data_IF_356896595372
#
_entry.id   IF_356896595372
#
_cell.length_a   1.000
_cell.length_b   1.000
_cell.length_c   1.000
_cell.angle_alpha   90.00
_cell.angle_beta   90.00
_cell.angle_gamma   90.00
#
_symmetry.space_group_name_H-M   'P 1'
#
loop_
_entity.id
_entity.type
_entity.pdbx_description
1 polymer ?
#
# COMPACT_ATOMS: atom_id res chain seq x y z
N UNK A 1 1.23 -23.71 -5.85
CA UNK A 1 1.71 -22.63 -4.75
C UNK A 1 0.57 -21.77 -4.27
N UNK A 2 -0.20 -21.65 -3.49
CA UNK A 2 -0.76 -20.45 -2.86
C UNK A 2 -0.74 -19.93 -2.04
N UNK A 3 -0.67 -18.66 -2.58
CA UNK A 3 0.35 -17.31 -2.16
C UNK A 3 -0.98 -16.27 -1.37
N UNK A 4 -1.05 -16.65 -0.21
CA UNK A 4 -2.18 -15.75 1.05
C UNK A 4 -1.68 -14.59 1.64
N UNK A 5 -2.35 -13.42 1.94
CA UNK A 5 -1.75 -12.52 2.73
C UNK A 5 -2.32 -12.68 3.87
N UNK A 6 -1.48 -12.55 5.13
CA UNK A 6 -1.56 -12.95 6.53
C UNK A 6 -1.80 -11.61 7.25
N UNK A 7 -1.08 -10.64 6.58
CA UNK A 7 -1.21 -9.33 7.96
C UNK A 7 -1.24 -8.51 6.82
N UNK A 8 -1.33 -7.52 7.11
CA UNK A 8 -1.47 -5.82 6.25
C UNK A 8 -1.17 -4.69 7.15
N UNK A 9 -0.29 -3.90 6.85
CA UNK A 9 0.11 -2.15 7.88
C UNK A 9 0.29 -1.73 6.98
N UNK A 10 -0.37 0.04 7.18
CA UNK A 10 -0.01 1.01 6.58
C UNK A 10 -0.66 1.10 5.41
N UNK A 11 -2.22 0.91 5.54
CA UNK A 11 -2.73 0.81 4.14
C UNK A 11 -3.13 2.66 4.01
N UNK A 12 -2.68 3.50 2.66
CA UNK A 12 -2.79 4.60 2.23
C UNK A 12 -3.39 4.43 0.55
N UNK A 13 -4.31 5.18 0.45
CA UNK A 13 -5.04 5.51 -1.02
C UNK A 13 -3.94 6.53 -1.71
N UNK A 14 -3.86 5.52 -3.43
CA UNK A 14 -3.29 6.77 -4.10
C UNK A 14 -3.89 7.51 -4.74
N UNK A 15 -3.32 7.99 -5.71
CA UNK A 15 -4.23 9.58 -6.56
C UNK A 15 -4.67 8.52 -7.46
N UNK A 16 -4.69 7.17 -8.08
CA UNK A 16 -5.32 6.48 -8.74
C UNK A 16 -6.53 5.63 -8.27
N UNK A 17 -6.88 5.98 -6.86
CA UNK A 17 -7.64 5.12 -5.94
C UNK A 17 -7.54 3.74 -6.04
N UNK A 18 -6.21 3.27 -5.96
CA UNK A 18 -5.06 2.19 -5.59
C UNK A 18 -4.76 2.15 -4.29
N UNK A 19 -4.88 1.03 -3.16
CA UNK A 19 -4.11 0.97 -1.52
C UNK A 19 -3.01 0.88 -1.80
N UNK A 20 -1.70 1.17 -1.14
CA UNK A 20 -0.24 1.27 -0.75
C UNK A 20 -0.64 0.37 0.72
N UNK A 21 0.36 -1.06 0.54
CA UNK A 21 -0.17 -1.20 2.53
C UNK A 21 1.50 -1.93 2.22
N UNK A 22 1.97 -2.25 3.33
CA UNK A 22 3.13 -3.03 3.86
C UNK A 22 2.15 -4.68 3.89
N UNK A 23 2.20 -5.94 3.19
CA UNK A 23 1.80 -6.95 3.27
C UNK A 23 3.00 -8.60 3.99
N UNK A 24 2.50 -8.92 4.86
CA UNK A 24 2.79 -10.47 4.81
C UNK A 24 2.44 -11.43 4.00
N UNK A 25 3.66 -12.60 3.21
CA UNK A 25 2.77 -13.14 2.48
C UNK A 25 3.24 -14.36 3.35
N UNK A 26 2.20 -15.45 2.73
CA UNK A 26 2.34 -16.85 3.16
C UNK A 26 2.31 -17.53 2.14
N UNK A 27 3.02 -18.91 2.14
CA UNK A 27 3.32 -19.77 1.19
C UNK A 27 4.59 -19.12 -0.02
N UNK A 28 5.27 -18.30 0.30
CA UNK A 28 6.40 -18.35 -0.64
C UNK A 28 7.52 -19.01 0.20
N UNK A 29 8.37 -19.71 -0.17
CA UNK A 29 8.99 -20.90 0.33
C UNK A 29 10.85 -20.42 1.35
N UNK A 30 11.02 -19.36 1.13
CA UNK A 30 12.15 -18.83 1.43
C UNK A 30 12.38 -17.78 2.53
N UNK A 31 11.33 -16.91 2.93
CA UNK A 31 11.17 -15.74 4.22
C UNK A 31 10.12 -15.09 4.73
N UNK A 32 9.39 -15.53 5.53
CA UNK A 32 7.91 -15.40 6.09
C UNK A 32 7.70 -14.33 7.72
N UNK A 33 8.40 -13.64 6.82
CA UNK A 33 9.05 -12.19 7.85
C UNK A 33 9.13 -10.82 7.56
N UNK A 34 9.43 -10.89 6.23
CA UNK A 34 9.32 -9.17 6.25
C UNK A 34 8.01 -8.44 5.78
N UNK A 35 7.91 -7.12 5.97
CA UNK A 35 6.88 -6.63 5.34
C UNK A 35 7.51 -6.18 4.07
N UNK A 36 6.49 -6.83 3.18
CA UNK A 36 6.86 -6.46 1.70
C UNK A 36 5.58 -5.00 1.01
N UNK A 37 6.17 -4.51 0.24
CA UNK A 37 5.59 -3.41 -0.10
C UNK A 37 4.50 -4.01 -1.86
N UNK A 38 3.43 -3.59 -1.00
CA UNK A 38 2.37 -4.19 -2.03
C UNK A 38 1.26 -3.26 -2.33
N UNK A 39 0.94 -2.88 -4.04
CA UNK A 39 -0.22 -1.94 -4.16
C UNK A 39 -1.50 -3.30 -4.49
N UNK A 40 -2.37 -3.04 -3.89
CA UNK A 40 -3.74 -3.63 -3.89
C UNK A 40 -4.68 -2.74 -4.98
N UNK A 41 -4.79 -3.39 -6.37
CA UNK A 41 -5.56 -2.87 -7.18
C UNK A 41 -6.91 -3.71 -7.44
N UNK A 42 -8.03 -2.90 -8.01
CA UNK A 42 -9.19 -3.88 -8.17
C UNK A 42 -9.09 -4.93 -9.73
N UNK A 43 -8.44 -4.34 -10.21
CA UNK A 43 -7.53 -4.70 -11.67
C UNK A 43 -6.29 -5.50 -11.39
N UNK A 44 -5.84 -6.13 -10.33
CA UNK A 44 -4.71 -7.15 -10.04
C UNK A 44 -4.99 -8.35 -10.75
N UNK A 45 -3.55 -8.90 -11.53
CA UNK A 45 -3.79 -10.03 -12.00
C UNK A 45 -4.00 -11.48 -11.36
N UNK A 46 -3.59 -10.72 -9.97
CA UNK A 46 -3.33 -11.86 -8.93
C UNK A 46 -4.12 -11.94 -8.22
N UNK A 47 -4.35 -13.34 -7.84
CA UNK A 47 -6.10 -13.55 -6.68
C UNK A 47 -5.76 -13.30 -5.76
N UNK A 48 -5.01 -13.44 -5.14
CA UNK A 48 -4.40 -12.52 -3.60
C UNK A 48 -4.72 -11.28 -3.54
N UNK A 49 -4.00 -10.46 -4.89
CA UNK A 49 -4.50 -8.65 -5.05
C UNK A 49 -5.29 -7.88 -4.55
N UNK A 50 -6.03 -9.08 -5.51
CA UNK A 50 -8.16 -8.80 -5.74
C UNK A 50 -8.60 -9.22 -4.54
N UNK A 51 -8.32 -10.03 -3.84
CA UNK A 51 -8.60 -10.66 -2.31
C UNK A 51 -8.61 -8.90 -1.05
N UNK A 52 -6.98 -9.17 -1.15
CA UNK A 52 -6.40 -7.80 -0.41
C UNK A 52 -7.58 -6.80 -0.67
N UNK A 53 -7.63 -6.15 -1.98
CA UNK A 53 -8.27 -5.27 -2.44
C UNK A 53 -9.87 -4.79 -1.33
N UNK A 54 -10.41 -5.92 -2.12
CA UNK A 54 -11.87 -6.05 -1.20
C UNK A 54 -11.62 -6.25 -0.01
N UNK A 55 -10.67 -6.63 1.27
CA UNK A 55 -10.53 -6.69 2.16
C UNK A 55 -10.39 -5.47 3.01
N UNK A 56 -9.21 -4.72 2.08
CA UNK A 56 -8.98 -3.62 2.75
C UNK A 56 -10.17 -2.71 2.55
N UNK A 57 -10.92 -2.43 1.45
CA UNK A 57 -12.20 -1.50 1.29
C UNK A 57 -13.28 -1.98 2.28
N UNK A 58 -13.57 -3.10 2.50
CA UNK A 58 -14.79 -3.85 3.63
C UNK A 58 -14.37 -3.09 5.17
N UNK A 59 -12.99 -3.08 5.33
CA UNK A 59 -12.46 -2.44 6.84
C UNK A 59 -11.82 -3.51 7.52
N UNK A 60 -11.54 -4.69 7.27
CA UNK A 60 -11.08 -5.97 7.59
C UNK A 60 -9.38 -5.49 8.38
N UNK A 61 -8.83 -4.67 7.78
CA UNK A 61 -7.35 -4.44 7.92
C UNK A 61 -6.84 -3.30 8.72
N UNK A 62 -8.51 -2.55 8.94
CA UNK A 62 -8.63 -1.28 10.07
C UNK A 62 -8.88 0.09 8.60
N UNK A 63 -8.64 0.85 9.21
CA UNK A 63 -8.82 2.20 8.46
C UNK A 63 -7.83 2.60 6.89
N UNK A 64 -8.46 3.02 5.83
CA UNK A 64 -7.05 2.87 5.14
C UNK A 64 -7.18 5.01 4.97
N UNK A 65 -5.68 4.80 5.25
CA UNK A 65 -5.42 6.53 4.93
C UNK A 65 -5.80 7.32 3.58
N UNK A 66 -6.12 8.46 3.83
CA UNK A 66 -6.40 9.15 2.83
C UNK A 66 -4.95 9.69 2.26
N UNK A 67 -4.98 9.52 0.68
CA UNK A 67 -3.82 9.66 -0.48
C UNK A 67 -3.73 11.14 0.53
N UNK A 68 -2.08 11.50 0.86
CA UNK A 68 -1.44 12.56 1.04
C UNK A 68 -0.32 13.20 -0.20
N UNK A 69 -0.84 13.97 -0.76
CA UNK A 69 -0.29 14.40 -1.91
C UNK A 69 1.24 14.88 -1.47
N UNK A 70 2.48 14.36 -2.32
CA UNK A 70 3.56 14.21 -1.35
C UNK A 70 4.01 16.25 -2.09
N UNK A 71 3.97 16.34 -0.39
CA UNK A 71 4.62 17.91 -0.42
C UNK A 71 5.40 17.85 -1.38
N UNK A 72 5.50 18.81 -2.49
CA UNK A 72 6.64 18.86 -3.27
C UNK A 72 7.52 19.91 -2.51
N UNK A 73 8.47 19.45 -2.19
CA UNK A 73 9.78 19.86 -1.41
C UNK A 73 9.95 21.03 -1.90
N UNK A 74 9.15 22.25 -2.28
CA UNK A 74 9.40 23.64 -2.39
C UNK A 74 9.82 23.95 -1.28
N UNK A 75 11.19 23.79 -0.20
CA UNK A 75 12.14 24.42 0.29
C UNK A 75 12.40 25.73 -0.28
N UNK A 76 12.04 26.66 0.01
CA UNK A 76 11.64 28.19 -0.18
C UNK A 76 13.52 28.48 -0.14
N UNK A 77 14.05 28.46 -1.13
CA UNK A 77 15.00 29.58 -1.38
C UNK A 77 14.77 30.93 -2.34
N UNK A 78 13.82 31.68 -1.25
CA UNK A 78 13.22 33.04 -1.20
C UNK A 78 14.30 33.73 -0.12
N UNK A 79 15.71 34.29 -0.69
CA UNK A 79 16.46 35.14 -0.23
C UNK A 79 16.74 36.43 -1.19
N UNK A 80 16.18 37.58 -1.68
CA UNK A 80 16.52 38.66 -2.07
C UNK A 80 17.99 39.07 -1.68
N UNK A 81 18.97 39.53 -2.13
CA UNK A 81 20.10 40.92 -1.64
C UNK A 81 19.94 42.13 -3.02
N UNK A 82 20.49 43.05 -2.60
CA UNK A 82 20.16 43.73 -3.59
C UNK A 82 21.64 44.73 -3.09
#
# INVERSE_FOLDING_TARGET
MIIAISAVKDPVYTVQGCINCLVKLTGVDEEETDWLPFTATPTDEAPHGKELWQALNSGQYGQIAPYTQPEDAVEKSQTTEN
#
